data_IF_588098339633
#
_entry.id   IF_588098339633
#
_cell.length_a   1.000
_cell.length_b   1.000
_cell.length_c   1.000
_cell.angle_alpha   90.00
_cell.angle_beta   90.00
_cell.angle_gamma   90.00
#
_symmetry.space_group_name_H-M   'P 1'
#
loop_
_entity.id
_entity.type
_entity.pdbx_description
1 polymer ?
#
# COMPACT_ATOMS: atom_id res chain seq x y z
N UNK A 1 21.75 -27.37 -31.08
CA UNK A 1 20.81 -26.00 -30.38
C UNK A 1 20.00 -26.90 -29.32
N UNK A 2 19.67 -27.40 -28.15
CA UNK A 2 18.23 -27.62 -27.14
C UNK A 2 17.38 -26.97 -27.13
N UNK A 3 16.32 -27.44 -28.00
CA UNK A 3 15.04 -27.16 -27.81
C UNK A 3 14.45 -26.54 -26.32
N UNK A 4 14.31 -25.50 -25.83
CA UNK A 4 13.87 -25.25 -24.87
C UNK A 4 11.82 -25.18 -24.98
N UNK A 5 11.61 -26.46 -24.76
CA UNK A 5 10.01 -26.51 -24.50
C UNK A 5 9.81 -25.86 -23.23
N UNK A 6 9.09 -24.81 -23.05
CA UNK A 6 8.65 -24.61 -21.55
C UNK A 6 7.40 -24.51 -22.27
N UNK A 7 6.28 -25.37 -20.91
CA UNK A 7 4.88 -25.34 -21.32
C UNK A 7 4.26 -24.41 -20.98
N UNK A 8 3.57 -23.24 -22.19
CA UNK A 8 2.75 -22.47 -22.00
C UNK A 8 1.17 -22.86 -20.72
N UNK A 9 1.33 -22.45 -19.84
CA UNK A 9 0.08 -22.71 -19.06
C UNK A 9 -1.36 -22.56 -19.64
N UNK A 10 -1.75 -23.04 -20.34
CA UNK A 10 -3.54 -23.06 -20.59
C UNK A 10 -4.21 -22.01 -19.35
N UNK A 11 -4.53 -20.61 -20.04
CA UNK A 11 -5.39 -19.49 -19.15
C UNK A 11 -6.81 -20.42 -19.63
N UNK A 12 -7.42 -20.90 -18.16
CA UNK A 12 -8.88 -21.79 -17.96
C UNK A 12 -9.61 -21.79 -16.65
N UNK A 13 -8.60 -21.17 -15.47
CA UNK A 13 -8.90 -21.16 -13.87
C UNK A 13 -8.66 -19.86 -13.60
N UNK A 14 -9.29 -19.70 -12.91
CA UNK A 14 -9.21 -18.39 -12.14
C UNK A 14 -8.70 -18.46 -10.54
N UNK A 15 -7.83 -19.58 -10.80
CA UNK A 15 -6.86 -19.58 -9.21
C UNK A 15 -6.20 -18.15 -9.35
N UNK A 16 -5.88 -17.53 -8.42
CA UNK A 16 -4.94 -16.98 -8.19
C UNK A 16 -3.62 -17.56 -8.01
N UNK A 17 -3.34 -17.35 -9.24
CA UNK A 17 -1.55 -17.90 -9.83
C UNK A 17 -1.16 -17.37 -8.14
N UNK A 18 -0.22 -18.58 -8.66
CA UNK A 18 0.83 -18.11 -7.02
C UNK A 18 1.77 -17.58 -7.15
N UNK A 19 1.60 -15.95 -6.91
CA UNK A 19 2.59 -15.11 -6.68
C UNK A 19 4.37 -15.19 -7.00
N UNK A 20 4.74 -14.86 -8.04
CA UNK A 20 6.22 -15.31 -8.21
C UNK A 20 6.68 -14.50 -7.20
N UNK A 21 6.36 -14.00 -6.88
CA UNK A 21 7.14 -13.24 -5.33
C UNK A 21 7.50 -14.63 -4.23
N UNK A 22 8.69 -14.35 -3.14
CA UNK A 22 9.12 -15.25 -2.01
C UNK A 22 7.36 -15.22 -1.46
N UNK A 23 7.70 -16.42 -0.84
CA UNK A 23 6.15 -16.52 0.24
C UNK A 23 6.77 -15.31 1.67
N UNK A 24 5.46 -15.24 2.01
CA UNK A 24 5.38 -13.71 3.06
C UNK A 24 6.15 -14.23 4.10
N UNK A 25 7.64 -13.70 4.68
CA UNK A 25 7.84 -13.58 5.95
C UNK A 25 7.19 -13.84 7.25
N UNK A 26 7.27 -14.53 8.12
CA UNK A 26 6.90 -15.76 8.96
C UNK A 26 6.66 -14.09 9.89
N UNK A 27 5.55 -13.43 10.20
CA UNK A 27 5.25 -12.59 11.27
C UNK A 27 4.27 -12.68 12.06
N UNK A 28 4.21 -12.18 13.90
CA UNK A 28 2.80 -12.45 14.44
C UNK A 28 2.26 -11.36 13.80
N UNK A 29 0.53 -11.83 14.11
CA UNK A 29 -0.77 -10.98 13.55
C UNK A 29 -0.68 -10.58 15.15
N UNK A 30 -1.01 -9.05 14.88
CA UNK A 30 -1.36 -7.90 15.83
C UNK A 30 -2.90 -7.99 14.47
N UNK A 31 -3.89 -7.07 15.71
CA UNK A 31 -4.64 -5.74 15.25
C UNK A 31 -4.76 -4.53 15.28
N UNK A 32 -5.12 -3.97 14.32
CA UNK A 32 -5.51 -2.45 14.75
C UNK A 32 -7.20 -2.16 14.11
N UNK A 33 -7.81 -1.70 15.19
CA UNK A 33 -9.42 -2.08 15.23
C UNK A 33 -9.56 -3.56 14.73
N UNK A 34 -10.33 -3.18 13.32
CA UNK A 34 -10.98 -4.58 12.95
C UNK A 34 -9.74 -5.01 11.70
N UNK A 35 -8.61 -4.29 11.43
CA UNK A 35 -7.94 -4.45 10.54
C UNK A 35 -6.20 -5.33 11.08
N UNK A 36 -6.21 -6.42 10.73
CA UNK A 36 -5.18 -7.50 10.80
C UNK A 36 -3.73 -6.80 10.53
N UNK A 37 -2.88 -7.18 10.55
CA UNK A 37 -1.36 -6.73 10.41
C UNK A 37 -0.71 -7.95 10.75
N UNK A 38 0.21 -8.15 10.07
CA UNK A 38 1.27 -9.64 9.83
C UNK A 38 0.13 -10.89 10.03
N UNK A 39 0.83 -12.04 9.96
CA UNK A 39 0.36 -13.27 10.54
C UNK A 39 -0.33 -13.54 8.99
N UNK A 40 0.16 -13.39 7.98
CA UNK A 40 -0.49 -13.47 6.68
C UNK A 40 -1.59 -12.84 6.21
N UNK A 41 -2.14 -12.10 6.91
CA UNK A 41 -3.13 -11.39 6.97
C UNK A 41 -2.38 -9.79 5.27
N UNK A 42 -3.34 -9.83 4.68
CA UNK A 42 -3.16 -8.65 3.80
C UNK A 42 -2.54 -7.63 4.01
N UNK A 43 -1.80 -7.10 3.42
CA UNK A 43 -0.55 -6.06 3.36
C UNK A 43 -1.90 -4.76 3.56
N UNK A 44 -1.75 -4.47 4.15
CA UNK A 44 -2.75 -2.76 4.48
C UNK A 44 -1.90 -1.38 4.01
N UNK A 45 -2.57 -0.51 3.41
CA UNK A 45 -1.90 0.80 2.90
C UNK A 45 -2.49 1.96 4.04
N UNK A 46 -1.39 2.20 4.77
CA UNK A 46 -2.09 3.31 5.81
C UNK A 46 -1.32 4.79 5.15
N UNK A 47 -2.45 5.42 5.27
CA UNK A 47 -2.10 6.89 5.03
C UNK A 47 -2.19 8.15 6.70
N UNK A 48 -1.48 9.07 6.92
CA UNK A 48 -1.97 10.21 7.56
C UNK A 48 -2.73 11.65 6.98
N UNK A 49 -3.11 11.78 7.52
CA UNK A 49 -4.30 13.32 7.67
C UNK A 49 -3.13 14.84 8.19
N UNK A 50 -3.24 15.83 6.65
CA UNK A 50 -2.29 16.73 6.88
C UNK A 50 -3.10 18.06 7.21
N UNK A 51 -4.39 17.54 7.96
CA UNK A 51 -4.64 19.00 8.68
C UNK A 51 -4.67 18.64 10.26
N UNK A 52 -4.93 20.24 10.26
CA UNK A 52 -5.01 20.15 11.56
C UNK A 52 -6.10 19.20 12.46
N UNK A 53 -5.58 18.31 13.53
CA UNK A 53 -6.19 17.40 13.91
C UNK A 53 -7.08 17.88 15.13
N UNK A 54 -7.02 19.15 15.25
CA UNK A 54 -8.39 19.69 16.49
C UNK A 54 -9.32 20.47 15.12
N UNK A 55 -8.82 20.52 13.87
CA UNK A 55 -10.15 20.86 13.17
C UNK A 55 -10.67 19.54 12.63
N UNK A 56 -11.72 19.09 13.41
CA UNK A 56 -12.72 17.49 13.18
C UNK A 56 -13.26 17.44 11.78
N UNK A 57 -13.93 18.77 11.86
CA UNK A 57 -14.56 18.43 9.95
C UNK A 57 -13.66 18.51 9.15
N UNK A 58 -12.74 19.47 8.99
CA UNK A 58 -11.62 19.01 8.19
C UNK A 58 -10.76 17.84 7.94
N UNK A 59 -10.60 17.32 8.94
CA UNK A 59 -9.67 15.95 9.51
C UNK A 59 -10.78 14.82 8.88
N UNK A 60 -12.26 14.60 9.18
CA UNK A 60 -13.22 13.85 9.08
C UNK A 60 -13.35 13.75 7.63
N UNK A 61 -13.14 14.77 6.91
CA UNK A 61 -13.73 14.82 5.25
C UNK A 61 -11.86 14.34 4.87
N UNK A 62 -10.93 14.62 5.09
CA UNK A 62 -9.83 13.97 4.39
C UNK A 62 -9.49 12.40 4.69
N UNK A 63 -10.30 12.48 5.67
CA UNK A 63 -10.24 10.65 6.34
C UNK A 63 -11.29 9.82 5.23
N UNK A 64 -12.40 10.57 5.03
CA UNK A 64 -13.68 9.99 3.66
C UNK A 64 -12.61 10.08 2.65
N UNK A 65 -11.99 10.70 1.72
CA UNK A 65 -11.43 10.83 0.71
C UNK A 65 -10.02 10.13 0.67
N UNK A 66 -9.69 9.62 1.99
CA UNK A 66 -8.51 8.32 2.28
C UNK A 66 -8.95 7.71 1.61
N UNK A 67 -10.23 7.09 2.20
CA UNK A 67 -10.87 5.86 2.76
C UNK A 67 -11.71 5.42 0.94
N UNK A 68 -11.85 6.29 0.49
CA UNK A 68 -12.56 6.54 -1.01
C UNK A 68 -11.32 5.75 -2.25
N UNK A 69 -10.12 6.45 -1.71
CA UNK A 69 -9.02 5.77 -2.44
C UNK A 69 -8.31 5.08 -2.04
N UNK A 70 -9.07 4.27 -1.01
CA UNK A 70 -8.41 2.64 -0.46
C UNK A 70 -7.74 2.71 0.50
N UNK A 71 -7.59 3.55 1.50
CA UNK A 71 -6.59 3.68 2.67
C UNK A 71 -7.70 2.27 3.78
N UNK A 72 -7.00 1.65 4.67
CA UNK A 72 -7.36 0.76 4.71
C UNK A 72 -7.45 1.02 6.61
N UNK A 73 -5.83 2.04 7.20
CA UNK A 73 -5.85 2.32 8.46
C UNK A 73 -5.48 3.69 7.89
N UNK A 74 -5.97 5.14 8.84
CA UNK A 74 -5.48 6.19 8.95
C UNK A 74 -4.63 6.65 9.93
N UNK A 75 -3.61 7.75 10.01
CA UNK A 75 -2.80 8.34 11.03
C UNK A 75 -2.97 9.48 11.08
N UNK A 76 -3.61 10.23 12.37
CA UNK A 76 -3.52 11.27 12.90
C UNK A 76 -2.34 12.24 13.77
N UNK A 77 -2.02 13.34 13.57
CA UNK A 77 -0.79 13.79 14.65
C UNK A 77 -1.97 14.28 15.63
N UNK A 78 -1.19 14.42 17.20
CA UNK A 78 -1.78 14.62 18.07
C UNK A 78 -0.20 15.67 18.81
N UNK A 79 -0.18 16.54 18.38
CA UNK A 79 1.11 17.29 19.03
C UNK A 79 0.44 18.72 20.09
N UNK A 80 -0.86 18.55 20.66
CA UNK A 80 -1.31 19.79 21.62
C UNK A 80 -2.11 18.70 22.05
N UNK A 81 -2.81 19.71 23.48
CA UNK A 81 -3.90 19.72 24.26
C UNK A 81 -5.34 19.18 22.63
N UNK A 82 -5.54 20.36 22.32
CA UNK A 82 -6.35 20.56 21.46
C UNK A 82 -7.19 19.45 20.58
N UNK A 83 -5.90 18.61 19.97
CA UNK A 83 -5.51 17.83 19.13
C UNK A 83 -5.93 16.27 19.95
N UNK A 84 -5.42 16.45 21.31
CA UNK A 84 -5.77 15.08 21.93
C UNK A 84 -7.39 14.90 22.25
N UNK A 85 -8.08 16.13 22.45
CA UNK A 85 -9.83 16.55 23.10
C UNK A 85 -10.45 16.31 21.69
N UNK A 86 -9.97 16.09 20.70
CA UNK A 86 -10.71 15.99 18.92
C UNK A 86 -10.60 14.67 18.86
N UNK A 87 -9.99 13.86 19.68
CA UNK A 87 -9.97 12.29 18.91
C UNK A 87 -10.74 11.79 19.32
N UNK A 88 -11.89 11.68 20.32
CA UNK A 88 -13.16 11.08 20.95
C UNK A 88 -13.55 11.16 19.97
N UNK A 89 -14.44 12.66 18.94
CA UNK A 89 -15.16 12.72 17.90
C UNK A 89 -14.27 11.94 16.69
N UNK A 90 -13.27 12.20 16.25
CA UNK A 90 -12.66 11.62 15.25
C UNK A 90 -13.26 10.19 15.00
N UNK A 91 -12.57 9.65 16.25
CA UNK A 91 -12.41 7.97 16.07
C UNK A 91 -14.03 7.44 16.36
N UNK A 92 -14.85 7.97 16.89
CA UNK A 92 -16.40 7.61 16.72
C UNK A 92 -17.22 7.63 14.99
N UNK A 93 -16.50 8.86 14.26
CA UNK A 93 -17.07 8.82 13.15
C UNK A 93 -16.11 8.58 11.89
N UNK A 94 -14.83 8.13 12.22
CA UNK A 94 -14.43 7.73 11.04
C UNK A 94 -14.62 6.25 10.70
N UNK A 95 -15.13 6.38 9.07
CA UNK A 95 -14.84 4.97 8.74
C UNK A 95 -13.62 3.70 9.10
N UNK A 96 -12.77 4.36 8.57
CA UNK A 96 -11.66 3.52 8.89
C UNK A 96 -10.78 3.26 10.45
N UNK A 97 -9.82 2.51 11.43
CA UNK A 97 -9.63 2.71 11.77
C UNK A 97 -8.14 4.29 12.13
N UNK A 98 -8.34 4.76 13.02
CA UNK A 98 -7.54 5.62 13.75
C UNK A 98 -6.60 5.24 14.38
N UNK A 99 -5.04 5.47 13.91
CA UNK A 99 -4.07 5.75 14.81
C UNK A 99 -3.62 6.97 15.28
N UNK A 100 -3.51 7.56 16.51
CA UNK A 100 -2.64 8.32 17.17
C UNK A 100 -1.74 8.56 16.99
N UNK A 101 -0.72 9.32 16.51
CA UNK A 101 1.40 9.48 16.57
C UNK A 101 1.34 11.05 17.44
N UNK A 102 1.80 10.12 18.30
CA UNK A 102 2.64 10.63 19.96
C UNK A 102 3.83 10.96 19.62
N UNK A 103 4.54 12.49 19.86
CA UNK A 103 5.79 12.12 19.54
C UNK A 103 7.01 12.57 21.01
N UNK A 104 5.93 13.43 21.67
CA UNK A 104 6.58 13.87 23.09
C UNK A 104 6.41 13.58 24.32
N UNK A 105 4.93 13.74 23.99
CA UNK A 105 4.39 13.96 25.86
C UNK A 105 3.62 12.62 25.69
N UNK A 106 3.87 11.83 26.79
CA UNK A 106 3.32 10.57 27.08
C UNK A 106 1.82 10.46 27.68
N UNK A 107 1.70 11.46 27.90
CA UNK A 107 -0.13 11.92 28.16
C UNK A 107 -0.66 11.77 27.00
N UNK A 108 -0.51 12.11 26.17
CA UNK A 108 -1.29 11.92 24.84
C UNK A 108 -1.13 10.32 24.80
N UNK A 109 -0.30 9.59 24.81
CA UNK A 109 -0.51 8.48 24.73
C UNK A 109 -2.01 7.67 25.35
N UNK A 110 -2.17 8.01 26.62
CA UNK A 110 -3.56 7.50 27.76
C UNK A 110 -4.35 7.94 26.92
N UNK A 111 -4.08 9.67 26.57
CA UNK A 111 -5.80 9.99 26.38
C UNK A 111 -6.18 9.55 24.79
N UNK A 112 -5.36 9.19 24.15
CA UNK A 112 -5.52 8.44 22.92
C UNK A 112 -6.11 7.21 22.85
N UNK A 113 -5.70 6.23 24.01
CA UNK A 113 -6.25 4.93 24.01
C UNK A 113 -7.19 5.18 24.82
N UNK A 114 -7.76 6.31 25.98
CA UNK A 114 -8.85 6.71 26.15
C UNK A 114 -10.35 7.07 25.25
N UNK A 115 -9.65 7.84 23.90
CA UNK A 115 -10.32 7.97 22.99
C UNK A 115 -10.70 6.81 22.20
N UNK A 116 -10.35 5.94 22.09
CA UNK A 116 -10.28 4.54 21.44
C UNK A 116 -9.71 4.39 20.49
N UNK A 117 -8.61 5.37 19.91
CA UNK A 117 -7.66 4.75 18.82
C UNK A 117 -7.41 3.58 18.80
N UNK A 118 -7.79 2.91 17.61
CA UNK A 118 -7.11 1.62 17.35
C UNK A 118 -5.57 1.15 17.46
N UNK A 119 -5.28 2.08 17.39
CA UNK A 119 -3.50 1.68 17.76
C UNK A 119 -2.86 3.15 17.92
N UNK A 120 -1.61 3.13 18.56
CA UNK A 120 -1.03 4.68 19.05
C UNK A 120 0.55 4.13 18.44
N UNK A 121 0.62 5.18 17.52
CA UNK A 121 2.33 5.37 17.90
C UNK A 121 3.43 5.86 18.29
N UNK A 122 4.01 5.64 18.52
CA UNK A 122 5.01 6.55 19.82
C UNK A 122 6.34 5.95 19.08
N UNK A 123 7.55 6.92 19.71
CA UNK A 123 8.74 7.11 18.79
C UNK A 123 9.85 7.61 20.28
N UNK A 124 10.39 6.41 20.98
CA UNK A 124 10.43 5.93 22.05
C UNK A 124 12.29 7.02 22.14
N UNK A 125 12.43 7.11 20.77
CA UNK A 125 13.47 8.52 20.71
C UNK A 125 13.36 9.74 21.14
N UNK A 126 11.59 10.11 21.23
CA UNK A 126 11.47 11.62 21.55
C UNK A 126 10.87 11.72 22.57
N UNK A 127 10.63 10.58 23.13
CA UNK A 127 9.51 10.43 24.70
C UNK A 127 10.32 10.65 25.78
N UNK A 128 10.47 11.79 26.19
CA UNK A 128 11.30 11.84 27.36
C UNK A 128 11.12 10.81 28.25
N UNK A 129 11.82 10.34 29.07
CA UNK A 129 12.05 9.05 30.12
C UNK A 129 11.37 7.95 29.83
N UNK A 130 11.06 7.45 28.10
CA UNK A 130 10.51 6.13 28.00
C UNK A 130 10.77 5.10 28.58
N UNK A 131 12.16 5.17 28.85
CA UNK A 131 12.34 3.80 29.79
C UNK A 131 10.80 3.72 31.10
N UNK A 132 10.97 4.80 31.64
CA UNK A 132 10.17 5.09 32.79
C UNK A 132 8.99 4.86 32.92
N UNK A 133 8.10 5.24 31.37
CA UNK A 133 6.87 5.59 31.17
C UNK A 133 6.31 4.26 29.85
N UNK A 134 7.19 3.54 29.83
CA UNK A 134 6.69 2.90 28.51
C UNK A 134 6.11 1.57 29.45
N UNK A 135 6.35 0.95 30.35
CA UNK A 135 5.49 -0.34 31.09
C UNK A 135 3.47 -0.03 31.23
N UNK A 136 3.72 1.23 31.73
CA UNK A 136 2.50 1.93 31.88
C UNK A 136 1.80 2.09 30.65
N UNK A 137 2.54 2.70 29.14
CA UNK A 137 2.35 2.66 28.25
C UNK A 137 1.10 1.14 27.93
N UNK A 138 2.40 0.26 27.32
CA UNK A 138 2.06 -1.42 27.35
C UNK A 138 1.20 -1.72 28.30
N UNK A 139 0.57 -1.36 29.71
CA UNK A 139 -0.02 -2.08 30.19
C UNK A 139 -1.56 -1.11 29.79
N UNK A 140 -1.61 0.11 29.86
CA UNK A 140 -2.73 0.49 29.35
C UNK A 140 -3.00 0.20 28.05
N UNK A 141 -2.49 -0.30 26.95
CA UNK A 141 -2.51 -0.61 25.77
C UNK A 141 -2.94 -2.18 25.51
N UNK A 142 -2.32 -2.78 26.54
CA UNK A 142 -2.94 -4.21 26.94
C UNK A 142 -4.24 -4.39 27.56
N UNK A 143 -4.62 -3.65 28.69
CA UNK A 143 -5.55 -3.17 29.51
C UNK A 143 -7.19 -2.38 28.00
N UNK A 144 -7.14 -1.74 27.20
CA UNK A 144 -7.55 -1.42 26.26
C UNK A 144 -7.93 -2.12 24.87
N UNK A 145 -6.75 -3.32 24.89
CA UNK A 145 -6.56 -4.31 23.43
C UNK A 145 -6.36 -3.66 21.99
N UNK A 146 -5.01 -2.56 22.39
CA UNK A 146 -4.98 -2.26 21.13
C UNK A 146 -3.32 -2.12 21.25
N UNK A 147 -2.93 -2.25 19.90
CA UNK A 147 -1.76 -2.32 19.72
C UNK A 147 -1.07 -1.54 19.42
N UNK A 148 0.39 -1.06 19.31
CA UNK A 148 1.48 -0.05 19.75
C UNK A 148 2.42 0.12 18.32
N UNK A 149 2.93 1.10 17.97
CA UNK A 149 4.10 0.91 16.97
C UNK A 149 4.98 1.55 17.50
N UNK A 150 6.46 1.02 17.65
CA UNK A 150 7.80 1.48 17.41
C UNK A 150 7.75 2.64 16.30
N UNK A 151 8.34 3.40 16.23
CA UNK A 151 8.49 4.46 15.13
C UNK A 151 10.01 4.86 15.53
N UNK A 152 10.95 4.02 14.81
CA UNK A 152 12.42 4.33 14.38
C UNK A 152 12.78 5.51 13.15
N UNK A 153 13.08 6.66 13.21
CA UNK A 153 13.58 7.12 11.95
C UNK A 153 15.13 7.21 12.12
N UNK A 154 16.15 7.66 11.14
CA UNK A 154 17.06 8.29 10.93
C UNK A 154 17.47 9.46 11.98
N UNK A 155 17.13 10.55 11.63
CA UNK A 155 16.67 11.67 12.47
C UNK A 155 16.58 11.64 13.29
N UNK A 156 16.19 10.57 14.27
CA UNK A 156 15.38 10.71 15.55
C UNK A 156 16.39 9.69 16.62
N UNK A 157 17.66 8.80 16.04
CA UNK A 157 18.24 8.13 16.25
C UNK A 157 18.89 8.42 17.46
N UNK A 158 18.94 7.59 18.61
CA UNK A 158 19.87 7.68 19.82
C UNK A 158 20.95 8.02 19.68
N UNK A 159 21.47 9.17 20.36
CA UNK A 159 23.33 9.71 20.27
C UNK A 159 24.56 8.69 20.57
N UNK A 160 24.07 7.74 21.40
CA UNK A 160 24.91 6.66 21.65
C UNK A 160 25.02 5.93 20.88
N UNK A 161 24.03 5.67 20.23
CA UNK A 161 24.08 4.26 18.88
C UNK A 161 24.56 5.45 17.30
N UNK A 162 24.51 6.25 17.50
CA UNK A 162 24.80 7.44 16.35
C UNK A 162 26.70 7.49 16.26
N UNK A 163 26.73 7.60 17.64
CA UNK A 163 28.24 7.70 17.87
C UNK A 163 28.90 6.00 17.95
N UNK A 164 28.32 5.17 18.16
CA UNK A 164 28.78 3.87 17.99
C UNK A 164 28.83 3.27 16.51
N UNK A 165 27.87 3.59 15.86
CA UNK A 165 28.43 2.89 14.15
C UNK A 165 28.12 3.89 13.54
N UNK A 166 28.57 5.53 13.98
CA UNK A 166 28.92 6.56 12.77
C UNK A 166 27.69 7.11 12.43
N UNK A 167 26.89 6.84 12.57
CA UNK A 167 25.23 7.47 11.41
C UNK A 167 24.35 5.98 11.66
N UNK A 168 23.15 6.89 11.13
CA UNK A 168 21.98 6.01 10.62
C UNK A 168 22.43 4.62 9.26
N UNK A 169 23.26 4.25 10.31
CA UNK A 169 23.34 2.65 9.48
C UNK A 169 22.45 1.77 9.51
N UNK A 170 22.18 0.71 8.90
CA UNK A 170 21.34 -0.34 8.97
C UNK A 170 21.41 -1.21 10.34
N UNK A 171 22.56 -1.13 10.85
CA UNK A 171 22.73 -1.75 12.13
C UNK A 171 22.42 -1.10 13.34
N UNK A 172 22.68 0.29 13.02
CA UNK A 172 22.43 1.40 14.21
C UNK A 172 20.55 1.09 14.39
N UNK A 173 20.07 2.06 13.11
CA UNK A 173 18.74 1.67 12.95
C UNK A 173 17.79 0.42 13.52
N UNK A 174 18.26 -0.81 13.38
CA UNK A 174 18.02 -2.36 13.86
C UNK A 174 18.05 -2.33 15.27
N UNK A 175 19.61 -1.91 15.52
CA UNK A 175 20.05 -1.86 16.78
C UNK A 175 18.62 -0.50 18.11
N UNK A 176 18.44 0.03 17.38
CA UNK A 176 17.50 1.25 17.59
C UNK A 176 16.60 0.12 18.02
N UNK A 177 15.50 -0.12 16.60
CA UNK A 177 14.39 -0.89 17.17
C UNK A 177 14.28 -2.06 18.01
N UNK A 178 15.36 -2.79 18.18
CA UNK A 178 15.53 -4.04 19.04
C UNK A 178 15.69 -3.81 20.37
N UNK A 179 16.60 -2.24 20.91
CA UNK A 179 16.03 -2.15 21.84
C UNK A 179 14.32 -1.73 22.71
N UNK A 180 14.02 -1.16 21.67
CA UNK A 180 12.55 -0.88 22.54
C UNK A 180 11.85 -2.04 21.81
N UNK A 181 11.73 -3.03 21.29
CA UNK A 181 10.72 -4.11 20.91
C UNK A 181 11.01 -5.00 22.16
N UNK A 182 12.82 -5.26 22.60
CA UNK A 182 13.10 -5.89 24.23
C UNK A 182 12.50 -5.12 25.11
N UNK A 183 12.01 -3.83 25.09
CA UNK A 183 11.70 -3.45 26.49
C UNK A 183 9.93 -3.71 26.33
N UNK A 184 9.39 -3.79 25.45
CA UNK A 184 7.84 -4.14 25.34
C UNK A 184 8.14 -5.43 25.95
N UNK A 185 8.63 -6.90 25.23
CA UNK A 185 8.50 -8.07 25.38
C UNK A 185 8.51 -8.27 26.68
N UNK A 186 10.30 -7.70 27.42
CA UNK A 186 10.44 -7.88 28.88
C UNK A 186 8.89 -7.46 29.66
N UNK A 187 8.30 -6.58 29.63
CA UNK A 187 6.90 -6.28 30.34
C UNK A 187 5.91 -7.24 29.95
N UNK A 188 5.85 -7.95 28.67
CA UNK A 188 4.78 -9.29 28.24
C UNK A 188 3.99 -8.21 27.53
N UNK A 189 4.18 -7.28 26.76
CA UNK A 189 3.71 -6.54 25.44
C UNK A 189 4.42 -7.21 24.32
N UNK A 190 2.77 -8.15 23.50
CA UNK A 190 3.38 -8.10 22.21
C UNK A 190 2.82 -8.06 20.95
N UNK A 191 1.53 -6.86 21.32
CA UNK A 191 0.61 -6.61 20.38
C UNK A 191 1.47 -5.09 19.71
N UNK A 192 2.71 -5.13 19.47
CA UNK A 192 3.42 -4.32 18.48
C UNK A 192 3.64 -4.34 17.15
N UNK A 193 3.94 -3.41 16.31
CA UNK A 193 4.56 -3.61 14.98
C UNK A 193 5.59 -2.64 14.57
N UNK A 194 6.95 -2.94 14.22
CA UNK A 194 8.04 -2.01 13.61
C UNK A 194 8.13 -1.08 12.50
N UNK A 195 8.33 0.18 12.50
CA UNK A 195 8.94 0.74 12.04
C UNK A 195 10.40 1.44 11.44
N UNK A 196 10.92 1.07 10.61
CA UNK A 196 12.44 1.83 10.55
C UNK A 196 12.55 2.43 9.30
N UNK A 197 13.22 3.73 9.41
CA UNK A 197 12.60 4.91 8.18
C UNK A 197 13.95 5.23 7.83
N UNK A 198 14.08 5.67 6.74
CA UNK A 198 15.03 6.58 6.10
C UNK A 198 14.98 6.72 5.01
N UNK A 199 15.21 7.95 4.29
CA UNK A 199 15.22 8.85 2.92
C UNK A 199 15.76 7.89 1.46
N UNK A 200 16.90 7.18 2.05
CA UNK A 200 17.54 6.19 1.58
C UNK A 200 17.23 5.14 0.90
N UNK A 201 16.84 4.63 0.03
CA UNK A 201 16.63 3.40 -0.37
C UNK A 201 17.14 2.28 -0.12
N UNK A 202 18.23 1.94 -0.38
CA UNK A 202 19.18 1.18 -0.05
C UNK A 202 19.44 0.70 1.19
N UNK A 203 19.74 2.10 1.70
CA UNK A 203 19.67 1.72 3.37
C UNK A 203 18.16 1.34 3.72
N UNK A 204 17.35 1.82 3.89
CA UNK A 204 16.13 1.48 4.46
C UNK A 204 16.01 0.21 3.88
N UNK A 205 15.90 -1.07 2.65
CA UNK A 205 16.03 -2.08 2.07
C UNK A 205 16.78 -2.64 3.01
N UNK A 206 17.95 -2.71 3.08
CA UNK A 206 18.97 -3.03 3.87
C UNK A 206 18.95 -3.32 5.53
N UNK A 207 18.23 -2.36 6.21
CA UNK A 207 17.60 -2.15 7.46
C UNK A 207 16.49 -3.37 7.70
N UNK A 208 15.57 -3.13 6.97
CA UNK A 208 14.01 -4.06 7.01
C UNK A 208 14.85 -5.46 6.70
N UNK A 209 15.71 -5.65 5.95
CA UNK A 209 16.32 -7.25 5.70
C UNK A 209 16.94 -7.53 6.96
N UNK A 210 17.74 -6.92 7.36
CA UNK A 210 18.46 -6.96 8.81
C UNK A 210 17.18 -7.67 9.89
N UNK A 211 16.17 -6.88 9.95
CA UNK A 211 15.49 -6.64 10.72
C UNK A 211 14.61 -7.49 10.82
N UNK A 212 13.73 -7.99 10.18
CA UNK A 212 13.18 -9.41 9.36
C UNK A 212 14.29 -10.66 9.83
N UNK A 213 15.42 -10.42 9.73
CA UNK A 213 16.21 -12.16 10.14
C UNK A 213 16.35 -12.06 11.77
N UNK A 214 15.63 -11.02 12.42
CA UNK A 214 15.98 -10.60 13.97
C UNK A 214 14.99 -11.11 14.85
N UNK A 215 13.80 -11.26 14.35
CA UNK A 215 12.32 -11.68 15.07
C UNK A 215 11.16 -11.41 13.95
N UNK A 216 10.06 -11.43 14.53
CA UNK A 216 8.76 -12.00 13.94
C UNK A 216 7.72 -10.95 14.18
N UNK A 217 8.29 -9.80 14.49
CA UNK A 217 7.41 -8.46 14.44
C UNK A 217 6.81 -8.07 12.97
N UNK A 218 5.42 -7.78 13.01
CA UNK A 218 5.18 -7.01 12.02
C UNK A 218 5.68 -6.03 11.37
N UNK A 219 6.00 -5.67 9.91
CA UNK A 219 6.78 -4.46 9.79
C UNK A 219 6.03 -3.37 8.87
N UNK A 220 5.97 -2.11 9.17
CA UNK A 220 5.34 -1.04 8.82
C UNK A 220 6.12 -0.38 7.56
N UNK A 221 6.32 -0.32 6.49
CA UNK A 221 7.29 -0.26 5.46
C UNK A 221 7.06 1.41 4.85
N UNK A 222 8.20 2.16 4.75
CA UNK A 222 7.62 3.54 4.51
C UNK A 222 9.25 3.97 4.55
N UNK A 223 9.22 4.68 2.60
CA UNK A 223 10.67 6.03 2.78
C UNK A 223 9.93 7.01 3.64
N UNK A 224 10.81 7.86 4.50
CA UNK A 224 10.51 8.59 5.04
C UNK A 224 11.35 10.07 4.34
N UNK A 225 10.44 11.27 4.04
CA UNK A 225 10.91 12.27 3.32
C UNK A 225 11.32 12.31 1.62
N UNK A 226 10.64 10.99 1.61
CA UNK A 226 10.63 10.90 -0.35
C UNK A 226 10.66 12.31 -1.00
N UNK A 227 10.38 13.26 -0.87
CA UNK A 227 9.75 14.22 -2.28
C UNK A 227 9.01 14.20 -2.50
N UNK A 228 8.51 15.14 -4.27
CA UNK A 228 7.50 15.39 -4.50
C UNK A 228 6.95 14.49 -5.07
N UNK A 229 6.14 14.28 -5.79
CA UNK A 229 5.22 13.09 -6.13
C UNK A 229 6.02 11.65 -7.47
N UNK A 230 6.47 12.35 -8.16
CA UNK A 230 7.36 11.79 -9.24
C UNK A 230 8.51 10.66 -8.59
N UNK A 231 9.78 11.65 -7.97
CA UNK A 231 10.53 11.71 -7.20
C UNK A 231 10.69 10.28 -6.21
N UNK A 232 9.07 10.61 -5.28
CA UNK A 232 8.82 9.66 -4.22
C UNK A 232 7.90 8.89 -4.21
N UNK A 233 7.58 8.67 -5.55
CA UNK A 233 6.46 7.53 -5.95
C UNK A 233 8.15 6.27 -6.44
N UNK A 234 8.86 6.91 -7.26
CA UNK A 234 9.85 6.26 -7.36
C UNK A 234 10.74 5.30 -6.32
N UNK A 235 10.94 5.83 -5.53
CA UNK A 235 11.56 5.64 -4.46
C UNK A 235 10.92 4.88 -3.40
N UNK A 236 9.41 4.90 -3.52
CA UNK A 236 8.81 3.87 -2.89
C UNK A 236 8.24 2.73 -3.29
N UNK A 237 8.46 2.76 -4.60
CA UNK A 237 8.17 1.79 -5.40
C UNK A 237 9.55 0.95 -5.69
N UNK A 238 10.71 1.43 -5.57
CA UNK A 238 11.68 0.47 -5.29
C UNK A 238 12.35 -0.12 -4.16
N UNK A 239 11.70 0.68 -3.22
CA UNK A 239 12.54 0.18 -1.75
C UNK A 239 10.68 -1.21 -1.60
N UNK A 240 9.94 -0.95 -1.66
CA UNK A 240 8.61 -1.54 -1.31
C UNK A 240 8.45 -3.01 -2.09
N UNK A 241 8.47 -2.79 -3.65
CA UNK A 241 9.06 -3.68 -4.71
C UNK A 241 10.17 -5.05 -4.47
N UNK A 242 10.91 -4.15 -3.61
CA UNK A 242 12.39 -5.35 -3.17
C UNK A 242 11.92 -6.03 -2.35
N UNK A 243 11.38 -5.23 -0.79
CA UNK A 243 10.77 -5.92 0.28
C UNK A 243 9.90 -6.82 0.25
N UNK A 244 8.87 -6.59 -0.44
CA UNK A 244 7.31 -7.52 -1.11
C UNK A 244 8.19 -8.67 -1.81
N UNK A 245 9.05 -8.42 -2.34
CA UNK A 245 9.02 -9.37 -3.55
C UNK A 245 9.54 -10.50 -2.58
N UNK A 246 10.59 -10.16 -1.57
CA UNK A 246 11.53 -10.77 -0.79
C UNK A 246 10.40 -11.41 0.67
N UNK A 247 8.98 -11.25 0.86
CA UNK A 247 7.86 -11.76 1.30
C UNK A 247 8.31 -10.72 2.92
N UNK A 248 8.77 -9.69 2.67
CA UNK A 248 8.99 -8.62 3.48
C UNK A 248 7.75 -7.42 4.11
N UNK A 249 7.29 -7.22 4.75
CA UNK A 249 6.32 -6.02 5.06
C UNK A 249 4.86 -6.85 5.35
N UNK A 250 3.94 -5.71 6.16
CA UNK A 250 3.10 -5.89 6.67
C UNK A 250 1.91 -5.20 6.34
N UNK A 251 2.57 -3.95 6.60
CA UNK A 251 1.37 -2.56 6.51
C UNK A 251 2.56 -1.84 5.74
N UNK A 252 1.76 -0.97 4.70
CA UNK A 252 2.77 0.04 4.23
C UNK A 252 1.89 1.65 3.96
N UNK A 253 3.08 2.50 3.83
CA UNK A 253 2.84 3.67 3.89
C UNK A 253 3.91 4.58 3.01
N UNK A 254 3.05 5.26 1.66
CA UNK A 254 3.65 5.95 1.17
C UNK A 254 4.09 7.24 1.23
N UNK A 255 5.24 8.04 1.64
CA UNK A 255 4.98 9.37 2.26
C UNK A 255 5.28 10.61 0.71
N UNK A 256 4.48 11.53 -0.01
CA UNK A 256 4.64 12.17 -0.97
C UNK A 256 4.88 13.79 -0.26
N UNK A 257 5.54 14.67 -0.69
CA UNK A 257 5.47 16.53 -0.98
C UNK A 257 4.11 16.40 -1.69
N UNK A 258 2.57 15.89 -1.50
CA UNK A 258 1.64 16.12 -1.90
C UNK A 258 0.32 15.29 -1.06
N UNK A 259 -0.58 15.97 -2.03
CA UNK A 259 -2.41 15.04 -1.05
C UNK A 259 -2.13 14.23 -0.72
N UNK A 260 -2.59 13.71 0.26
CA UNK A 260 -2.86 12.18 1.34
C UNK A 260 -2.71 11.29 0.20
N UNK A 261 -4.11 11.36 -0.48
CA UNK A 261 -4.93 11.29 -1.44
C UNK A 261 -3.91 10.40 -2.77
N UNK A 262 -2.98 10.66 -2.85
CA UNK A 262 -1.79 10.62 -3.94
C UNK A 262 -0.83 9.60 -3.60
N UNK A 263 -0.44 9.15 -1.79
CA UNK A 263 0.34 8.27 -1.48
C UNK A 263 -0.69 7.03 -0.97
N UNK A 264 -1.76 6.99 -1.19
CA UNK A 264 -2.58 5.74 -0.98
C UNK A 264 -3.45 5.50 -2.22
N UNK A 265 -3.31 5.95 -3.71
CA UNK A 265 -3.42 5.71 -5.29
C UNK A 265 -2.34 5.17 -5.30
N UNK A 266 -1.22 5.62 -5.00
CA UNK A 266 0.49 4.81 -5.48
C UNK A 266 0.76 3.83 -4.62
N UNK A 267 0.02 3.32 -2.77
CA UNK A 267 0.15 2.40 -2.79
C UNK A 267 -0.59 0.99 -2.89
N UNK A 268 -1.77 1.46 -3.29
CA UNK A 268 -2.96 0.74 -4.00
C UNK A 268 -2.41 0.28 -4.83
N UNK A 269 -2.09 0.75 -6.46
CA UNK A 269 -1.50 0.25 -7.44
C UNK A 269 -0.26 -0.42 -7.08
N UNK A 270 0.70 0.34 -6.35
CA UNK A 270 1.83 -1.09 -6.64
C UNK A 270 1.06 -2.43 -5.69
N UNK A 271 0.72 -2.47 -4.84
CA UNK A 271 0.53 -3.81 -3.94
C UNK A 271 -0.97 -4.57 -5.52
N UNK A 272 -1.38 -3.94 -6.09
CA UNK A 272 -2.20 -4.46 -7.42
C UNK A 272 -1.32 -5.09 -8.08
N UNK A 273 -0.49 -4.02 -8.66
CA UNK A 273 0.24 -4.74 -9.92
C UNK A 273 1.40 -5.92 -9.31
N UNK A 274 1.84 -5.76 -7.71
CA UNK A 274 2.66 -7.25 -7.09
C UNK A 274 1.39 -8.42 -7.17
N UNK A 275 0.22 -7.92 -7.51
CA UNK A 275 -0.64 -9.48 -7.50
C UNK A 275 -1.09 -9.77 -5.30
N UNK A 276 -0.79 -7.98 -5.00
CA UNK A 276 -1.01 -8.64 -3.21
C UNK A 276 -2.12 -7.44 -3.07
N UNK A 277 -2.90 -7.22 -3.62
CA UNK A 277 -4.08 -6.44 -3.40
C UNK A 277 -4.92 -6.99 -4.83
N UNK A 278 -5.83 -6.66 -5.27
CA UNK A 278 -7.13 -7.37 -6.15
C UNK A 278 -6.73 -6.32 -6.97
N UNK A 279 -7.10 -6.64 -8.70
CA UNK A 279 -6.83 -5.40 -9.80
C UNK A 279 -7.98 -5.16 -9.40
N UNK A 280 -8.27 -3.69 -9.63
CA UNK A 280 -8.98 -2.52 -10.51
C UNK A 280 -8.79 -3.05 -12.27
N UNK A 281 -9.66 -1.75 -12.68
CA UNK A 281 -8.73 -2.14 -14.22
C UNK A 281 -7.49 -1.49 -14.36
N UNK A 282 -6.92 -1.84 -15.23
CA UNK A 282 -5.69 -1.85 -15.82
C UNK A 282 -5.70 -1.49 -16.99
N UNK A 283 -4.62 -0.57 -17.70
CA UNK A 283 -4.89 -0.28 -18.96
C UNK A 283 -3.25 -0.04 -19.65
N UNK A 284 -3.39 -1.22 -21.07
CA UNK A 284 -1.76 -1.51 -21.35
C UNK A 284 -1.81 -0.75 -22.42
N UNK A 285 -1.21 0.23 -22.40
CA UNK A 285 -0.80 1.02 -23.56
C UNK A 285 0.37 1.21 -24.57
N UNK A 286 0.46 1.04 -25.91
CA UNK A 286 1.69 1.47 -26.87
C UNK A 286 2.76 2.25 -26.79
N UNK A 287 4.06 2.34 -26.28
CA UNK A 287 4.86 3.89 -26.23
C UNK A 287 4.75 4.50 -27.26
N UNK A 288 3.97 4.45 -28.70
CA UNK A 288 3.63 5.52 -29.68
C UNK A 288 5.09 5.42 -30.44
N UNK A 289 5.29 4.64 -31.04
CA UNK A 289 6.03 4.94 -32.08
C UNK A 289 5.74 5.32 -33.25
N UNK A 290 7.04 5.11 -34.70
CA UNK A 290 6.62 5.98 -35.39
C UNK A 290 5.93 5.03 -36.64
N UNK A 291 5.00 3.95 -36.16
CA UNK A 291 3.82 3.68 -36.82
C UNK A 291 2.62 3.95 -36.54
N UNK A 292 2.61 4.32 -35.42
CA UNK A 292 1.34 5.11 -34.97
C UNK A 292 0.83 5.79 -35.75
N UNK A 293 -0.56 5.82 -35.93
CA UNK A 293 -1.63 6.57 -37.05
C UNK A 293 -2.51 7.41 -35.62
N UNK A 294 -2.59 7.15 -34.72
CA UNK A 294 -3.49 8.09 -33.51
C UNK A 294 -2.24 8.30 -32.39
N UNK A 295 -3.43 9.73 -32.06
CA UNK A 295 -2.59 10.23 -30.61
C UNK A 295 -2.78 8.95 -29.33
N UNK A 296 -1.96 8.04 -29.53
CA UNK A 296 -2.16 7.31 -28.49
C UNK A 296 -1.93 7.55 -26.60
N UNK A 297 -0.79 8.52 -26.03
CA UNK A 297 -0.94 9.41 -25.60
C UNK A 297 -2.39 9.56 -25.00
N UNK A 298 -3.32 10.31 -25.62
CA UNK A 298 -4.53 11.59 -25.58
C UNK A 298 -5.57 10.51 -25.11
N UNK A 299 -5.45 8.97 -26.38
CA UNK A 299 -6.24 8.07 -26.39
C UNK A 299 -6.55 6.98 -24.87
N UNK A 300 -5.25 6.53 -24.26
CA UNK A 300 -5.03 6.09 -23.45
C UNK A 300 -5.44 6.69 -22.05
N UNK A 301 -5.19 8.18 -21.88
CA UNK A 301 -5.53 9.22 -20.87
C UNK A 301 -7.53 9.45 -20.60
N UNK A 302 -8.08 9.62 -22.27
CA UNK A 302 -9.33 9.53 -22.47
C UNK A 302 -9.80 8.25 -21.37
N UNK A 303 -9.32 6.68 -22.29
CA UNK A 303 -9.87 5.86 -21.53
C UNK A 303 -9.91 5.72 -20.07
N UNK A 304 -8.67 6.19 -19.47
CA UNK A 304 -8.12 5.95 -18.22
C UNK A 304 -9.45 6.82 -17.32
N UNK A 305 -9.55 7.94 -17.73
CA UNK A 305 -10.68 8.73 -17.00
C UNK A 305 -12.16 8.35 -17.17
N UNK A 306 -12.50 8.12 -18.04
CA UNK A 306 -13.37 7.50 -18.55
C UNK A 306 -13.62 6.04 -17.26
N UNK A 307 -12.95 5.31 -17.18
CA UNK A 307 -13.35 4.42 -16.76
C UNK A 307 -12.67 4.43 -14.98
N UNK A 308 -12.37 5.24 -14.49
CA UNK A 308 -11.77 5.74 -13.35
C UNK A 308 -12.61 4.93 -12.25
N UNK A 309 -13.84 4.95 -12.61
CA UNK A 309 -15.10 4.77 -11.75
C UNK A 309 -15.73 3.04 -11.69
N UNK A 310 -14.58 2.23 -12.58
CA UNK A 310 -15.01 1.32 -13.09
C UNK A 310 -14.22 -0.13 -11.90
N UNK A 311 -14.62 -0.25 -11.22
CA UNK A 311 -14.19 -1.86 -9.91
C UNK A 311 -14.02 -2.83 -10.64
N UNK A 312 -14.54 -3.17 -11.84
CA UNK A 312 -14.22 -4.42 -12.08
C UNK A 312 -12.90 -4.97 -12.62
N UNK A 313 -11.77 -6.07 -12.70
CA UNK A 313 -11.48 -5.94 -13.06
C UNK A 313 -10.40 -6.44 -14.64
N UNK A 314 -10.86 -5.43 -15.10
CA UNK A 314 -10.89 -5.52 -16.73
C UNK A 314 -9.35 -4.82 -16.81
N UNK A 315 -8.46 -5.68 -18.27
CA UNK A 315 -7.44 -4.98 -18.35
C UNK A 315 -8.15 -4.90 -20.14
N UNK A 316 -7.78 -3.04 -20.48
CA UNK A 316 -8.16 -2.55 -21.55
C UNK A 316 -6.88 -2.17 -22.17
N UNK A 317 -6.81 -2.98 -23.31
CA UNK A 317 -5.35 -2.27 -24.16
C UNK A 317 -5.58 -1.32 -25.13
N UNK A 318 -4.95 -0.17 -25.69
CA UNK A 318 -4.83 0.90 -26.31
C UNK A 318 -3.49 0.94 -27.52
N UNK A 319 -3.78 0.19 -28.41
CA UNK A 319 -2.69 0.41 -29.71
C UNK A 319 -2.89 0.91 -30.72
N UNK A 320 -1.85 1.61 -30.83
CA UNK A 320 -1.61 2.86 -31.57
C UNK A 320 -1.56 2.47 -33.36
N UNK A 321 -1.40 1.13 -33.72
CA UNK A 321 -1.39 0.48 -34.91
C UNK A 321 -1.55 -0.88 -35.06
N UNK A 322 -1.88 -1.58 -36.23
CA UNK A 322 -2.86 -2.99 -36.13
C UNK A 322 -1.78 -3.80 -36.25
N UNK A 323 -0.08 -3.70 -36.72
CA UNK A 323 0.66 -4.52 -37.14
C UNK A 323 1.53 -5.63 -35.70
N UNK A 324 1.41 -4.40 -34.39
CA UNK A 324 1.72 -5.43 -33.00
C UNK A 324 0.58 -5.81 -32.57
N UNK A 325 -0.25 -4.86 -32.66
CA UNK A 325 -1.52 -4.54 -31.63
C UNK A 325 -1.99 -5.44 -31.20
N UNK A 326 -2.75 -6.31 -31.71
CA UNK A 326 -3.47 -7.62 -31.88
C UNK A 326 -2.58 -8.54 -31.36
N UNK A 327 -1.42 -8.81 -31.53
CA UNK A 327 -0.63 -9.53 -30.37
C UNK A 327 -0.10 -9.60 -29.34
N UNK A 328 0.46 -8.01 -29.12
CA UNK A 328 0.57 -7.87 -27.78
C UNK A 328 -0.57 -7.40 -26.44
N UNK A 329 -2.05 -7.30 -27.21
CA UNK A 329 -3.22 -7.17 -26.65
C UNK A 329 -3.99 -8.32 -26.60
N UNK A 330 -3.23 -9.48 -26.70
CA UNK A 330 -4.11 -10.47 -26.88
C UNK A 330 -4.72 -10.90 -25.58
N UNK A 331 -3.92 -10.55 -24.51
CA UNK A 331 -4.13 -10.98 -22.63
C UNK A 331 -5.36 -10.18 -22.42
N UNK A 332 -5.56 -8.99 -22.92
CA UNK A 332 -6.44 -8.14 -22.72
C UNK A 332 -7.93 -8.35 -22.51
N UNK A 333 -8.70 -8.30 -22.08
CA UNK A 333 -10.12 -8.38 -21.91
C UNK A 333 -11.06 -7.73 -22.68
N UNK A 334 -10.59 -6.28 -23.28
CA UNK A 334 -10.71 -5.50 -24.16
C UNK A 334 -9.83 -4.33 -25.14
N UNK A 335 -9.87 -3.72 -25.91
CA UNK A 335 -9.10 -3.39 -26.26
C UNK A 335 -9.18 -2.51 -27.74
N UNK A 336 -7.99 -1.57 -28.17
CA UNK A 336 -8.18 -1.22 -29.73
C UNK A 336 -6.94 -1.53 -30.34
N UNK A 337 -7.16 -1.63 -31.78
CA UNK A 337 -5.43 -1.49 -32.49
C UNK A 337 -6.41 -0.67 -33.67
N UNK A 338 -5.32 0.77 -33.52
CA UNK A 338 -5.72 1.72 -34.81
C UNK A 338 -4.89 1.81 -35.80
N UNK A 339 -5.80 2.52 -36.63
CA UNK A 339 -4.81 2.34 -37.98
C UNK A 339 -6.32 2.77 -39.34
N UNK A 340 -5.44 4.08 -40.09
CA UNK A 340 -6.30 4.05 -41.10
C UNK A 340 -7.51 5.36 -41.12
N UNK A 341 -7.60 6.41 -39.89
CA UNK A 341 -8.62 6.98 -39.29
C UNK A 341 -9.90 6.00 -38.71
N UNK A 342 -9.50 4.71 -38.16
CA UNK A 342 -10.25 3.21 -37.58
C UNK A 342 -9.89 2.95 -36.42
N UNK A 343 -10.38 2.45 -35.43
CA UNK A 343 -10.27 1.72 -34.95
C UNK A 343 -10.91 0.28 -34.53
N UNK A 344 -10.33 -1.13 -34.76
CA UNK A 344 -10.57 -2.31 -34.57
C UNK A 344 -10.71 -2.74 -33.17
N UNK A 345 -12.00 -2.74 -32.46
CA UNK A 345 -11.92 -3.36 -31.16
C UNK A 345 -12.06 -4.80 -31.02
N UNK A 346 -11.47 -5.11 -30.28
CA UNK A 346 -11.57 -6.25 -29.76
C UNK A 346 -11.50 -6.83 -28.02
N UNK A 347 -12.10 -8.33 -28.18
CA UNK A 347 -12.64 -8.94 -27.01
C UNK A 347 -11.94 -9.74 -27.21
N UNK A 348 -10.88 -10.13 -26.00
CA UNK A 348 -9.92 -12.05 -25.64
C UNK A 348 -9.25 -11.70 -26.83
N UNK A 349 -8.78 -10.94 -27.63
CA UNK A 349 -8.27 -10.96 -29.09
C UNK A 349 -8.81 -11.42 -30.20
N UNK A 350 -9.89 -11.52 -30.14
CA UNK A 350 -10.86 -11.61 -31.30
C UNK A 350 -11.52 -10.06 -31.67
N UNK A 351 -11.21 -9.85 -32.84
CA UNK A 351 -11.70 -8.12 -33.55
C UNK A 351 -13.62 -8.49 -33.44
N UNK A 352 -14.17 -7.43 -33.04
CA UNK A 352 -15.89 -7.59 -32.72
C UNK A 352 -16.26 -6.58 -33.51
N UNK A 353 -15.63 -5.56 -33.92
CA UNK A 353 -16.01 -4.84 -34.48
C UNK A 353 -14.64 -3.58 -34.98
N UNK A 354 -14.96 -2.61 -36.09
CA UNK A 354 -14.55 -1.40 -36.64
C UNK A 354 -15.12 -0.14 -36.51
N UNK A 355 -14.54 0.51 -35.83
CA UNK A 355 -15.07 1.74 -35.86
C UNK A 355 -14.41 3.19 -36.23
N UNK A 356 -15.47 4.38 -36.61
CA UNK A 356 -14.23 5.67 -37.07
C UNK A 356 -13.39 6.24 -35.34
N UNK A 357 -12.29 6.96 -35.89
CA UNK A 357 -11.26 7.35 -34.20
C UNK A 357 -11.80 7.80 -33.26
N UNK A 358 -12.55 8.95 -33.71
CA UNK A 358 -13.78 9.86 -33.31
C UNK A 358 -14.85 8.81 -32.03
N UNK A 359 -14.95 7.65 -32.19
CA UNK A 359 -16.24 6.76 -31.85
C UNK A 359 -15.09 5.77 -30.91
N UNK A 360 -13.95 5.67 -30.79
CA UNK A 360 -13.10 4.43 -30.53
C UNK A 360 -13.47 4.90 -28.50
N UNK A 361 -13.31 5.52 -28.09
CA UNK A 361 -13.29 6.34 -26.76
C UNK A 361 -14.56 5.75 -25.98
N UNK A 362 -15.77 6.35 -26.67
CA UNK A 362 -17.15 5.87 -26.33
C UNK A 362 -17.36 4.07 -26.00
N UNK A 363 -17.10 3.33 -27.58
CA UNK A 363 -17.35 2.46 -28.07
C UNK A 363 -16.65 1.60 -26.84
N UNK A 364 -15.50 2.01 -26.43
CA UNK A 364 -14.55 0.78 -25.71
C UNK A 364 -15.16 1.30 -24.16
N UNK A 365 -15.03 2.65 -23.84
CA UNK A 365 -15.94 2.64 -22.24
C UNK A 365 -17.56 1.89 -22.39
N UNK A 366 -18.12 1.91 -23.29
CA UNK A 366 -19.57 1.40 -23.29
C UNK A 366 -19.28 -0.09 -22.93
N UNK A 367 -18.45 -0.84 -23.78
CA UNK A 367 -17.81 -2.46 -23.61
C UNK A 367 -16.98 -2.51 -22.80
N UNK A 368 -16.36 -1.77 -22.52
CA UNK A 368 -15.98 -2.12 -20.43
C UNK A 368 -17.00 -2.63 -19.23
N UNK A 369 -18.03 -1.07 -19.53
CA UNK A 369 -19.19 -1.33 -18.84
C UNK A 369 -20.03 -3.11 -18.81
N UNK A 370 -20.05 -2.94 -19.91
CA UNK A 370 -20.91 -4.31 -20.44
C UNK A 370 -20.01 -5.24 -19.85
N UNK A 371 -18.64 -5.36 -19.87
CA UNK A 371 -17.93 -6.36 -19.00
C UNK A 371 -17.87 -6.62 -18.03
N UNK A 372 -18.10 -5.54 -17.34
CA UNK A 372 -18.00 -4.73 -15.47
C UNK A 372 -19.51 -5.75 -15.19
N UNK A 373 -20.52 -5.63 -15.82
CA UNK A 373 -21.54 -5.61 -15.47
C UNK A 373 -21.85 -7.35 -16.01
N UNK A 374 -21.55 -7.71 -16.29
CA UNK A 374 -21.09 -9.25 -16.82
C UNK A 374 -20.73 -10.08 -16.05
N UNK A 375 -19.50 -9.63 -15.12
CA UNK A 375 -18.59 -9.97 -14.23
C UNK A 375 -19.22 -9.78 -13.01
N UNK A 376 -20.17 -8.75 -12.70
CA UNK A 376 -21.19 -8.48 -11.52
C UNK A 376 -21.85 -10.53 -11.26
N UNK A 377 -22.90 -10.16 -12.67
CA UNK A 377 -23.79 -11.33 -12.90
C UNK A 377 -23.48 -12.60 -12.80
N UNK A 378 -22.13 -13.00 -13.31
CA UNK A 378 -21.56 -14.46 -13.00
C UNK A 378 -20.85 -14.36 -11.72
N UNK A 379 -21.19 -13.06 -10.60
CA UNK A 379 -20.08 -13.67 -9.27
C UNK A 379 -18.39 -13.62 -8.97
N UNK A 380 -18.43 -13.03 -10.56
CA UNK A 380 -16.28 -13.31 -10.69
C UNK A 380 -16.11 -11.81 -10.37
N UNK A 381 -17.14 -10.71 -9.66
CA UNK A 381 -16.10 -9.95 -9.13
C UNK A 381 -15.85 -10.06 -7.47
N UNK A 382 -14.54 -10.11 -7.24
CA UNK A 382 -14.24 -9.86 -5.67
C UNK A 382 -15.34 -9.31 -4.53
N UNK A 383 -16.05 -10.20 -3.99
CA UNK A 383 -17.12 -9.27 -3.15
C UNK A 383 -16.50 -8.08 -2.54
N UNK A 384 -16.84 -7.16 -3.06
CA UNK A 384 -16.60 -5.36 -2.37
C UNK A 384 -15.21 -5.23 -2.83
N UNK A 385 -14.20 -4.78 -3.34
CA UNK A 385 -12.92 -4.51 -3.41
C UNK A 385 -12.11 -4.03 -2.19
N UNK A 386 -12.71 -4.21 -1.28
CA UNK A 386 -12.39 -3.81 0.51
C UNK A 386 -11.95 -4.88 1.00
N UNK A 387 -11.62 -6.38 0.76
CA UNK A 387 -11.46 -7.58 1.28
C UNK A 387 -9.56 -7.74 0.79
N UNK A 388 -9.20 -7.97 1.45
CA UNK A 388 -7.29 -8.21 1.38
C UNK A 388 -7.09 -9.90 0.95
N UNK A 389 -6.52 -9.82 -0.17
CA UNK A 389 -6.56 -10.76 -0.41
C UNK A 389 -5.26 -11.90 0.27
N UNK A 390 -5.28 -12.90 0.60
CA UNK A 390 -4.90 -13.98 1.73
C UNK A 390 -3.71 -14.38 0.64
N UNK A 391 -2.47 -14.53 0.93
CA UNK A 391 -1.42 -14.84 0.05
C UNK A 391 -1.19 -15.60 1.05
N UNK A 392 -0.92 -17.31 0.26
CA UNK A 392 -0.89 -18.33 1.21
C UNK A 392 0.97 -18.74 2.17
N UNK A 393 1.01 -18.16 3.31
CA UNK A 393 2.28 -18.52 4.10
C UNK A 393 2.48 -19.62 4.67
N UNK A 394 3.99 -20.05 3.09
CA UNK A 394 4.26 -21.36 3.54
C UNK A 394 5.15 -21.44 4.86
N UNK A 395 4.90 -22.48 5.62
CA UNK A 395 5.31 -23.48 6.95
C UNK A 395 7.08 -23.25 7.05
N UNK A 396 7.75 -22.95 6.17
CA UNK A 396 9.23 -23.20 6.00
C UNK A 396 9.68 -21.59 5.56
N UNK A 397 8.94 -21.07 5.57
CA UNK A 397 9.98 -19.46 5.41
C UNK A 397 10.62 -18.77 6.82
N UNK A 398 12.07 -18.99 6.26
CA UNK A 398 12.81 -18.05 7.19
C UNK A 398 13.16 -16.81 6.34
N UNK A 399 13.26 -15.70 6.70
CA UNK A 399 13.34 -14.28 5.95
C UNK A 399 15.10 -14.49 5.89
#
# INVERSE_FOLDING_TARGET
MPEIEKPFRKTGDAAISESPLHPRCKSRRIMVGPVPVGGGAPISVQSMTNTLTADVPATLQQIAELTAAGCDIVRVAVPSQDDADALPEIVKKSPIPVIADIHFQSKYVFQAIDAGCAAVRVNPGNIRKFDEVGPSICKAATDAGISLRIGVNAGSLDKELYAKYGGPTPEALVASAMKEARMFEDVGFHDFKISVKHHDVVTMVQTYRLLASKGDWPLHLGVTEAGPTWQGTIKSCLAFGALLAEGIGDTIRVSLSAPPVEEVKVGCKLLEYMGLRPRKFDIISCPSCGRSQVDVIQLANAVTEGLKDVTAPIRVAVMGCIVNGPGEAREADLGVASGNGKGQIFIKGKVIQTVPEDQIVETLLAKAQEIAAQMEADGQLPATATGPVVVPVTQNGNC
#
